data_IF_125636379943
#
_entry.id   IF_125636379943
#
_cell.length_a   1.000
_cell.length_b   1.000
_cell.length_c   1.000
_cell.angle_alpha   90.00
_cell.angle_beta   90.00
_cell.angle_gamma   90.00
#
_symmetry.space_group_name_H-M   'P 1'
#
loop_
_entity.id
_entity.type
_entity.pdbx_description
1 polymer ?
#
# COMPACT_ATOMS: atom_id res chain seq x y z
N UNK A 1 7.18 -9.34 16.48
CA UNK A 1 6.79 -8.07 15.33
C UNK A 1 6.79 -6.75 16.22
N UNK A 2 7.63 -5.88 16.54
CA UNK A 2 7.47 -4.63 16.68
C UNK A 2 6.18 -3.54 16.71
N UNK A 3 5.35 -3.42 17.63
CA UNK A 3 4.30 -3.11 17.23
C UNK A 3 4.34 -1.55 17.18
N UNK A 4 5.27 -0.76 17.19
CA UNK A 4 5.31 0.65 17.14
C UNK A 4 5.97 1.11 15.68
N UNK A 5 6.01 0.14 14.38
CA UNK A 5 5.94 0.28 13.08
C UNK A 5 4.52 0.91 12.37
N UNK A 6 3.50 0.84 13.15
CA UNK A 6 2.30 1.81 12.25
C UNK A 6 2.11 2.40 12.93
N UNK A 7 1.75 3.91 12.41
CA UNK A 7 0.90 4.83 13.11
C UNK A 7 -0.38 5.02 12.67
N UNK A 8 -1.22 4.88 13.40
CA UNK A 8 -2.67 5.16 13.10
C UNK A 8 -3.13 7.00 13.54
N UNK A 9 -3.13 6.87 12.10
CA UNK A 9 -3.57 8.42 12.15
C UNK A 9 -5.72 8.34 12.55
N UNK A 10 -5.42 8.45 13.80
CA UNK A 10 -6.79 8.19 14.74
C UNK A 10 -7.62 9.50 14.85
N UNK A 11 -6.81 10.71 14.84
CA UNK A 11 -7.43 11.75 15.24
C UNK A 11 -7.94 12.48 14.46
N UNK A 12 -8.29 12.26 13.56
CA UNK A 12 -9.46 12.80 11.77
C UNK A 12 -10.91 11.66 12.56
N UNK A 13 -10.74 10.71 12.70
CA UNK A 13 -11.68 9.71 12.90
C UNK A 13 -12.51 10.33 14.47
N UNK A 14 -11.49 10.43 15.44
CA UNK A 14 -12.38 10.88 16.92
C UNK A 14 -13.22 11.78 16.57
N UNK A 15 -12.33 12.92 15.71
CA UNK A 15 -12.89 14.54 15.63
C UNK A 15 -14.53 13.89 14.81
N UNK A 16 -14.51 13.31 13.91
CA UNK A 16 -15.55 12.99 12.92
C UNK A 16 -16.70 12.69 14.01
N UNK A 17 -16.49 11.00 14.70
CA UNK A 17 -17.34 10.56 15.46
C UNK A 17 -17.76 11.36 16.77
N UNK A 18 -16.50 12.64 17.64
CA UNK A 18 -17.51 13.55 18.39
C UNK A 18 -19.05 14.46 17.33
N UNK A 19 -17.93 14.79 16.47
CA UNK A 19 -18.84 15.86 15.52
C UNK A 19 -20.04 15.39 15.23
N UNK A 20 -20.75 14.00 14.57
CA UNK A 20 -21.57 13.60 14.28
C UNK A 20 -22.65 12.73 15.66
N UNK A 21 -21.87 12.94 16.81
CA UNK A 21 -22.41 12.20 17.82
C UNK A 21 -22.78 10.72 17.54
N UNK A 22 -21.57 10.16 16.78
CA UNK A 22 -22.10 8.68 16.48
C UNK A 22 -21.63 7.49 17.68
N UNK A 23 -22.34 6.62 17.64
CA UNK A 23 -22.69 5.49 18.91
C UNK A 23 -22.10 4.56 18.89
N UNK A 24 -22.25 4.11 17.84
CA UNK A 24 -22.00 2.93 17.42
C UNK A 24 -20.93 3.08 16.38
N UNK A 25 -19.86 2.75 16.34
CA UNK A 25 -18.92 2.35 14.82
C UNK A 25 -18.46 1.52 14.79
N UNK A 26 -18.43 0.82 13.64
CA UNK A 26 -17.24 -0.48 13.28
C UNK A 26 -16.57 0.08 12.80
N UNK A 27 -15.03 -1.06 13.38
CA UNK A 27 -13.68 -0.53 12.97
C UNK A 27 -13.12 -1.95 11.88
N UNK A 28 -12.88 -1.45 10.88
CA UNK A 28 -12.67 -2.63 10.02
C UNK A 28 -10.96 -2.10 9.20
N UNK A 29 -10.56 -3.21 9.84
CA UNK A 29 -9.00 -3.56 9.49
C UNK A 29 -8.47 -4.30 8.53
N UNK A 30 -7.20 -4.42 8.18
CA UNK A 30 -6.40 -5.51 7.26
C UNK A 30 -6.25 -6.37 7.94
N UNK A 31 -5.92 -7.67 7.54
CA UNK A 31 -5.67 -8.93 8.08
C UNK A 31 -4.63 -8.43 9.26
N UNK A 32 -3.46 -8.01 8.45
CA UNK A 32 -1.98 -7.87 9.39
C UNK A 32 -2.22 -6.73 10.41
N UNK A 33 -3.29 -6.08 10.47
CA UNK A 33 -3.60 -5.02 11.71
C UNK A 33 -4.62 -5.71 12.72
N UNK A 34 -5.23 -6.58 12.37
CA UNK A 34 -6.11 -7.09 13.26
C UNK A 34 -5.82 -7.47 14.68
N UNK A 35 -4.40 -7.96 15.14
CA UNK A 35 -3.70 -7.81 16.25
C UNK A 35 -3.72 -6.33 17.04
N UNK A 36 -3.51 -5.29 16.59
CA UNK A 36 -3.84 -3.95 17.21
C UNK A 36 -5.15 -3.36 16.98
N UNK A 37 -6.13 -3.93 16.82
CA UNK A 37 -7.25 -3.67 16.60
C UNK A 37 -7.61 -3.39 17.88
N UNK A 38 -7.37 -4.07 19.35
CA UNK A 38 -7.51 -3.94 20.44
C UNK A 38 -7.44 -2.39 21.28
N UNK A 39 -5.97 -2.05 20.54
CA UNK A 39 -5.25 -0.48 21.37
C UNK A 39 -6.34 0.75 20.56
N UNK A 40 -6.60 0.20 18.99
CA UNK A 40 -7.07 1.17 18.30
C UNK A 40 -8.87 1.54 19.08
N UNK A 41 -9.07 0.80 19.35
CA UNK A 41 -10.39 0.35 19.89
C UNK A 41 -10.51 0.83 21.00
N UNK A 42 -9.78 0.57 22.08
CA UNK A 42 -9.59 1.24 23.17
C UNK A 42 -9.11 2.81 23.49
N UNK A 43 -8.52 3.08 22.36
CA UNK A 43 -7.73 5.03 22.08
C UNK A 43 -9.01 5.78 21.37
N UNK A 44 -9.81 5.00 20.75
CA UNK A 44 -11.07 5.42 20.31
C UNK A 44 -12.36 5.65 21.12
N UNK A 45 -12.65 4.57 22.34
CA UNK A 45 -13.71 4.93 23.22
C UNK A 45 -12.67 5.69 24.35
N UNK A 46 -11.40 5.76 24.86
CA UNK A 46 -11.31 6.47 25.63
C UNK A 46 -11.97 7.97 25.35
N UNK A 47 -11.46 8.88 24.26
CA UNK A 47 -11.43 9.79 23.78
C UNK A 47 -13.27 10.30 22.82
N UNK A 48 -13.77 9.47 23.12
CA UNK A 48 -15.54 9.02 22.37
C UNK A 48 -16.11 8.83 23.40
N UNK A 49 -17.73 8.89 23.12
CA UNK A 49 -18.78 7.97 23.51
C UNK A 49 -19.57 6.91 22.88
N UNK A 50 -18.68 6.88 21.87
CA UNK A 50 -18.95 5.40 21.05
C UNK A 50 -18.49 4.25 21.22
N UNK A 51 -19.27 3.52 21.04
CA UNK A 51 -19.01 1.93 21.47
C UNK A 51 -18.20 1.60 20.03
N UNK A 52 -17.47 0.77 20.10
CA UNK A 52 -16.42 0.41 18.90
C UNK A 52 -16.71 -1.48 18.58
N UNK A 53 -17.03 -1.92 17.42
CA UNK A 53 -16.98 -3.02 17.18
C UNK A 53 -16.05 -3.54 15.95
N UNK A 54 -15.34 -4.47 15.97
CA UNK A 54 -14.43 -5.07 15.37
C UNK A 54 -15.04 -6.41 14.34
N UNK A 55 -15.25 -5.04 13.14
CA UNK A 55 -15.75 -6.16 12.39
C UNK A 55 -14.30 -7.10 12.10
N UNK A 56 -14.84 -8.86 11.85
CA UNK A 56 -13.91 -9.70 12.17
C UNK A 56 -14.19 -10.28 10.28
N UNK A 57 -14.51 -9.90 9.69
CA UNK A 57 -14.68 -10.14 8.29
C UNK A 57 -12.72 -10.02 7.89
N UNK A 58 -12.76 -11.22 7.08
CA UNK A 58 -11.38 -11.01 6.01
C UNK A 58 -11.49 -9.33 5.11
N UNK A 59 -10.39 -8.59 5.72
CA UNK A 59 -10.14 -7.14 4.85
C UNK A 59 -9.02 -7.41 4.25
N UNK A 60 -8.98 -6.57 2.63
CA UNK A 60 -7.59 -6.98 1.87
C UNK A 60 -7.63 -6.14 1.24
N UNK A 61 -8.82 -5.12 0.58
CA UNK A 61 -9.07 -4.28 -0.05
C UNK A 61 -9.96 -3.51 0.28
N UNK A 62 -9.86 -1.91 -0.34
CA UNK A 62 -11.31 -1.29 -0.17
C UNK A 62 -12.74 -1.41 -0.66
N UNK A 63 -12.73 -2.72 -1.47
CA UNK A 63 -13.89 -3.52 -2.09
C UNK A 63 -14.15 -4.28 -1.18
N UNK A 64 -13.62 -4.72 0.12
CA UNK A 64 -14.24 -5.66 1.24
C UNK A 64 -14.97 -5.01 2.02
N UNK A 65 -16.00 -4.63 1.64
CA UNK A 65 -16.79 -3.58 2.57
C UNK A 65 -17.96 -4.51 2.94
N UNK A 66 -18.19 -4.63 4.50
CA UNK A 66 -18.81 -5.12 5.64
C UNK A 66 -20.46 -4.44 5.90
N UNK A 67 -20.95 -3.17 5.39
CA UNK A 67 -21.76 -2.27 5.05
C UNK A 67 -23.11 -3.17 5.55
N UNK A 68 -23.61 -4.14 4.58
CA UNK A 68 -24.69 -4.65 4.75
C UNK A 68 -24.92 -5.09 6.82
N UNK A 69 -23.63 -5.87 6.37
CA UNK A 69 -23.89 -6.49 8.18
C UNK A 69 -24.05 -5.50 9.34
N UNK A 70 -23.08 -4.49 8.94
CA UNK A 70 -23.37 -2.99 9.91
C UNK A 70 -24.26 -2.48 10.13
N UNK A 71 -24.88 -2.37 8.90
CA UNK A 71 -26.02 -1.66 8.80
C UNK A 71 -27.06 -2.08 9.60
N UNK A 72 -27.40 -3.35 9.53
CA UNK A 72 -28.08 -4.46 10.57
C UNK A 72 -27.76 -4.61 12.06
N UNK A 73 -26.75 -4.09 12.13
CA UNK A 73 -26.41 -4.04 13.83
C UNK A 73 -26.83 -2.87 13.82
N UNK A 74 -27.30 -1.26 13.27
CA UNK A 74 -27.71 -0.62 13.54
C UNK A 74 -25.60 0.83 13.80
N UNK A 75 -25.09 0.26 13.25
CA UNK A 75 -23.62 1.02 13.14
C UNK A 75 -24.29 2.32 12.24
N UNK A 76 -23.58 3.48 12.83
CA UNK A 76 -23.68 4.71 12.22
C UNK A 76 -22.61 4.93 11.00
N UNK A 77 -21.61 4.21 11.35
CA UNK A 77 -19.87 4.86 11.01
C UNK A 77 -19.12 3.47 10.60
N UNK A 78 -18.61 3.27 9.49
CA UNK A 78 -17.82 2.37 9.13
C UNK A 78 -16.30 3.05 9.57
N UNK A 79 -15.14 2.75 10.00
CA UNK A 79 -14.07 3.13 10.21
C UNK A 79 -13.18 1.71 9.29
N UNK A 80 -12.94 2.10 7.90
CA UNK A 80 -11.96 1.33 7.22
C UNK A 80 -10.41 1.75 7.11
N UNK A 81 -9.55 0.96 7.79
CA UNK A 81 -8.56 1.11 8.30
C UNK A 81 -7.07 1.00 6.72
N UNK A 82 -6.25 1.62 6.46
CA UNK A 82 -5.23 1.30 5.95
C UNK A 82 -5.40 0.68 4.07
N UNK A 83 -6.73 1.85 3.75
CA UNK A 83 -6.88 1.47 2.46
C UNK A 83 -7.19 2.81 1.62
N UNK A 84 -7.23 3.40 0.54
CA UNK A 84 -7.79 4.45 -0.20
C UNK A 84 -8.83 4.19 -0.35
N UNK A 85 -9.66 4.79 -0.18
CA UNK A 85 -11.25 5.38 -0.84
C UNK A 85 -10.94 4.55 -1.75
N UNK A 86 -12.39 3.91 -2.72
CA UNK A 86 -12.85 3.31 -3.64
C UNK A 86 -13.68 4.09 -4.24
N UNK A 87 -14.29 4.41 -5.66
CA UNK A 87 -15.51 5.40 -5.75
C UNK A 87 -16.69 4.15 -5.76
N UNK A 88 -16.88 3.78 -4.40
CA UNK A 88 -17.86 2.93 -4.52
C UNK A 88 -19.19 3.42 -3.42
N UNK A 89 -19.99 3.02 -4.29
CA UNK A 89 -21.40 3.67 -3.15
C UNK A 89 -21.85 2.52 -1.78
N UNK A 90 -21.48 2.95 -1.03
CA UNK A 90 -21.64 2.33 0.13
C UNK A 90 -22.72 2.02 0.75
N UNK A 91 -23.40 2.91 0.46
CA UNK A 91 -24.96 3.49 1.12
C UNK A 91 -24.84 3.81 2.73
N UNK A 92 -23.71 3.56 3.37
CA UNK A 92 -23.17 3.74 4.58
C UNK A 92 -22.27 4.68 4.53
N UNK A 93 -22.46 5.79 6.03
CA UNK A 93 -21.15 6.74 6.21
C UNK A 93 -19.71 5.55 6.26
N UNK A 94 -18.74 5.77 5.83
CA UNK A 94 -17.50 5.11 5.84
C UNK A 94 -16.29 5.89 5.73
N UNK A 95 -15.16 6.48 6.61
CA UNK A 95 -13.95 7.28 6.77
C UNK A 95 -12.82 5.93 6.51
N UNK A 96 -12.17 6.24 5.65
CA UNK A 96 -10.99 5.79 5.10
C UNK A 96 -10.31 6.22 5.91
N UNK A 97 -9.12 5.78 6.52
CA UNK A 97 -8.15 5.65 7.81
C UNK A 97 -7.08 5.21 6.73
N UNK A 98 -5.92 6.50 7.12
CA UNK A 98 -4.62 6.40 6.74
C UNK A 98 -3.81 5.62 7.94
N UNK A 99 -2.89 4.65 7.44
CA UNK A 99 -2.22 3.60 8.06
C UNK A 99 -0.51 4.24 7.84
N UNK A 100 0.54 4.56 8.08
CA UNK A 100 1.44 4.49 7.86
C UNK A 100 2.50 3.79 8.56
N UNK A 101 3.54 2.98 7.68
CA UNK A 101 4.39 1.91 8.01
C UNK A 101 5.98 2.33 8.28
N UNK A 102 6.10 3.18 9.90
CA UNK A 102 6.94 3.39 10.04
C UNK A 102 8.77 2.21 9.82
N UNK A 103 9.11 2.26 8.98
CA UNK A 103 10.29 1.07 8.60
C UNK A 103 11.30 2.03 7.75
N UNK A 104 12.72 1.32 8.03
CA UNK A 104 13.62 1.59 7.33
C UNK A 104 13.38 1.12 5.78
N UNK A 105 13.44 1.65 4.47
CA UNK A 105 13.14 0.93 3.15
C UNK A 105 14.35 0.44 3.14
N UNK A 106 14.25 -0.82 2.88
CA UNK A 106 15.16 -2.01 2.58
C UNK A 106 15.49 -2.15 1.21
N UNK A 107 16.40 -1.55 0.70
CA UNK A 107 16.57 -1.40 -0.67
C UNK A 107 18.04 -1.52 -1.06
N UNK A 108 18.77 -2.42 0.08
CA UNK A 108 19.51 -3.06 0.05
C UNK A 108 19.56 -4.54 -0.68
N UNK A 109 18.43 -5.21 0.12
CA UNK A 109 18.50 -6.59 -0.47
C UNK A 109 17.68 -6.75 -2.17
N UNK A 110 17.17 -5.40 -2.94
CA UNK A 110 16.40 -5.08 -4.05
C UNK A 110 18.09 -4.86 -5.25
N UNK A 111 18.80 -4.06 -4.86
CA UNK A 111 20.03 -4.00 -5.80
C UNK A 111 20.62 -4.76 -6.60
N UNK A 112 20.75 -6.16 -5.34
CA UNK A 112 21.52 -7.51 -6.17
C UNK A 112 20.75 -8.07 -7.61
N UNK A 113 19.43 -7.69 -6.87
CA UNK A 113 17.92 -8.29 -7.65
C UNK A 113 18.00 -7.70 -9.03
N UNK A 114 17.78 -6.47 -9.36
CA UNK A 114 18.10 -5.64 -10.41
C UNK A 114 19.61 -5.55 -11.03
N UNK A 115 19.98 -6.22 -10.31
CA UNK A 115 22.22 -5.96 -10.81
C UNK A 115 21.62 -7.40 -12.12
N UNK A 116 21.47 -8.07 -11.11
CA UNK A 116 21.22 -10.13 -11.96
C UNK A 116 20.20 -9.61 -13.44
N UNK A 117 18.90 -9.15 -12.76
CA UNK A 117 18.16 -8.63 -13.72
C UNK A 117 18.94 -7.96 -14.76
N UNK A 118 19.93 -7.07 -15.33
CA UNK A 118 20.61 -6.40 -15.80
C UNK A 118 21.14 -7.22 -16.54
N UNK A 119 22.30 -8.05 -15.86
CA UNK A 119 23.36 -8.94 -16.94
C UNK A 119 22.30 -10.29 -17.56
N UNK A 120 21.37 -10.49 -16.98
CA UNK A 120 20.04 -11.29 -18.00
C UNK A 120 19.76 -10.42 -19.38
N UNK A 121 19.58 -9.72 -18.92
CA UNK A 121 18.82 -8.39 -19.87
C UNK A 121 20.04 -8.29 -21.13
N UNK A 122 21.44 -7.95 -20.75
CA UNK A 122 22.74 -7.63 -21.73
C UNK A 122 22.90 -8.98 -22.34
N UNK A 123 22.98 -10.12 -21.71
CA UNK A 123 23.21 -11.17 -22.17
C UNK A 123 22.24 -11.98 -23.16
N UNK A 124 20.79 -11.91 -22.89
CA UNK A 124 20.10 -12.27 -23.95
C UNK A 124 20.24 -10.69 -25.12
N UNK A 125 20.21 -9.40 -25.10
CA UNK A 125 20.25 -8.71 -26.02
C UNK A 125 22.07 -9.22 -27.02
N UNK A 126 22.25 -10.09 -26.54
CA UNK A 126 23.84 -10.21 -27.33
C UNK A 126 23.76 -11.19 -28.04
N UNK A 127 22.67 -11.87 -27.57
CA UNK A 127 22.50 -13.61 -28.41
C UNK A 127 21.22 -13.03 -29.54
N UNK A 128 20.68 -12.20 -29.23
CA UNK A 128 19.75 -11.93 -30.12
C UNK A 128 20.29 -11.01 -31.33
N UNK A 129 21.37 -10.18 -31.40
CA UNK A 129 22.17 -9.92 -31.88
C UNK A 129 22.78 -10.57 -32.88
N UNK A 130 23.49 -11.65 -32.49
CA UNK A 130 24.36 -12.85 -32.99
C UNK A 130 23.18 -13.61 -33.91
N UNK A 131 22.29 -14.20 -33.28
CA UNK A 131 21.31 -14.96 -33.86
C UNK A 131 20.59 -14.88 -35.26
N UNK A 132 20.26 -13.17 -35.29
CA UNK A 132 19.52 -12.53 -36.42
C UNK A 132 19.95 -11.43 -37.06
N UNK A 133 21.17 -11.17 -36.93
CA UNK A 133 22.41 -10.21 -38.00
C UNK A 133 21.19 -8.98 -37.53
N UNK A 134 20.91 -8.48 -36.68
CA UNK A 134 19.75 -7.10 -36.43
C UNK A 134 20.82 -6.34 -35.72
N UNK A 135 20.60 -5.20 -36.26
CA UNK A 135 21.56 -3.91 -35.75
C UNK A 135 21.26 -3.74 -34.58
N UNK A 136 22.21 -2.97 -33.41
CA UNK A 136 21.92 -2.97 -32.17
C UNK A 136 20.31 -2.12 -31.90
N UNK A 137 19.82 -1.05 -32.50
CA UNK A 137 18.97 -0.55 -32.04
C UNK A 137 17.50 -1.55 -32.48
N UNK A 138 17.58 -2.18 -33.75
CA UNK A 138 16.37 -2.85 -33.77
C UNK A 138 16.36 -4.31 -32.60
N UNK A 139 17.82 -5.12 -32.37
CA UNK A 139 17.37 -5.73 -30.88
C UNK A 139 16.98 -4.89 -29.44
N UNK A 140 17.61 -4.00 -29.50
CA UNK A 140 16.90 -2.98 -28.29
C UNK A 140 15.00 -2.57 -28.28
N UNK A 141 14.77 -2.60 -29.35
CA UNK A 141 13.53 -2.28 -29.04
C UNK A 141 12.91 -3.82 -29.13
N UNK A 142 13.06 -4.56 -29.70
CA UNK A 142 12.47 -5.91 -29.79
C UNK A 142 13.05 -6.50 -28.28
N UNK A 143 13.83 -5.88 -27.79
CA UNK A 143 13.85 -6.70 -26.08
C UNK A 143 13.54 -5.82 -25.12
N UNK A 144 13.36 -4.34 -25.81
CA UNK A 144 11.89 -3.20 -24.48
C UNK A 144 10.77 -4.05 -24.69
N UNK A 145 10.16 -4.71 -25.85
CA UNK A 145 8.57 -5.07 -25.81
C UNK A 145 8.74 -6.61 -25.21
N UNK A 146 9.61 -7.26 -25.08
CA UNK A 146 10.08 -9.10 -25.10
C UNK A 146 9.71 -8.80 -23.55
N UNK A 147 10.88 -7.98 -22.79
CA UNK A 147 11.16 -8.24 -21.33
C UNK A 147 10.55 -7.54 -20.42
N UNK A 148 9.92 -5.95 -20.94
CA UNK A 148 9.60 -5.02 -20.14
C UNK A 148 10.90 -3.92 -19.50
N UNK A 149 11.42 -3.39 -19.89
CA UNK A 149 12.04 -1.95 -19.72
C UNK A 149 13.16 -2.71 -18.10
N UNK A 150 13.88 -3.74 -18.28
CA UNK A 150 14.89 -3.27 -17.40
C UNK A 150 16.81 -3.05 -18.49
N UNK A 151 16.32 -2.02 -18.84
CA UNK A 151 17.65 -1.31 -19.19
C UNK A 151 18.63 -1.10 -17.71
N UNK A 152 20.26 -0.82 -18.01
CA UNK A 152 21.12 -0.53 -16.93
C UNK A 152 20.35 0.49 -16.16
N UNK A 153 20.63 0.69 -14.73
CA UNK A 153 19.79 1.75 -14.35
C UNK A 153 20.15 3.25 -14.40
N UNK A 154 21.32 3.32 -14.75
CA UNK A 154 21.71 4.75 -15.26
C UNK A 154 21.31 5.41 -16.68
N UNK A 155 20.28 6.35 -16.35
CA UNK A 155 19.85 6.89 -17.33
C UNK A 155 18.66 6.10 -18.21
N UNK A 156 18.18 4.77 -17.56
CA UNK A 156 16.43 4.49 -17.06
C UNK A 156 15.76 5.34 -16.54
N UNK A 157 14.33 4.92 -16.97
CA UNK A 157 13.12 5.63 -16.22
C UNK A 157 12.64 4.89 -15.49
N UNK A 158 12.88 4.80 -13.93
CA UNK A 158 11.86 3.50 -13.31
C UNK A 158 10.68 3.98 -12.46
N UNK A 159 9.74 3.91 -12.65
CA UNK A 159 8.31 4.07 -12.11
C UNK A 159 8.42 3.40 -10.81
N UNK A 160 8.37 3.62 -9.63
CA UNK A 160 8.23 3.05 -8.40
C UNK A 160 6.55 3.27 -8.15
N UNK A 161 6.27 2.12 -7.29
CA UNK A 161 5.17 1.95 -7.34
C UNK A 161 4.37 1.16 -5.45
N UNK A 162 3.64 1.91 -4.71
CA UNK A 162 3.91 1.23 -3.41
C UNK A 162 2.50 1.24 -2.86
N UNK A 163 1.84 0.28 -1.85
CA UNK A 163 0.29 0.85 -1.04
C UNK A 163 0.52 2.43 -0.06
N UNK A 164 -0.70 2.64 -0.06
CA UNK A 164 -0.68 3.85 0.70
C UNK A 164 0.12 4.11 1.84
N UNK A 165 -0.39 2.82 3.04
CA UNK A 165 0.54 2.57 3.97
C UNK A 165 2.68 2.94 3.67
N UNK A 166 2.65 3.02 2.39
CA UNK A 166 4.73 2.97 2.50
C UNK A 166 4.51 4.31 1.47
N UNK A 167 3.55 4.96 1.05
CA UNK A 167 4.15 6.51 0.15
C UNK A 167 5.08 7.20 0.61
N UNK A 168 5.03 7.41 1.93
CA UNK A 168 6.08 8.36 2.58
C UNK A 168 7.71 7.71 1.88
N UNK A 169 7.72 6.61 1.82
CA UNK A 169 8.94 5.58 1.89
C UNK A 169 9.31 5.53 0.09
N UNK A 170 8.14 5.60 -0.44
CA UNK A 170 8.91 6.20 -1.83
C UNK A 170 9.44 6.91 -2.17
N UNK A 171 9.59 7.90 -1.82
CA UNK A 171 10.95 9.84 -2.10
C UNK A 171 11.98 8.67 -1.40
N UNK A 172 12.40 8.24 -0.72
CA UNK A 172 13.42 7.84 0.11
C UNK A 172 14.29 6.76 -0.86
N UNK A 173 13.04 6.01 -1.16
CA UNK A 173 13.37 4.65 -2.13
C UNK A 173 13.77 5.22 -3.71
N UNK A 174 13.69 6.88 -3.77
CA UNK A 174 13.66 7.07 -5.30
C UNK A 174 15.26 7.71 -5.05
N UNK A 175 15.36 8.78 -3.84
CA UNK A 175 16.60 9.34 -3.60
C UNK A 175 17.89 8.47 -3.36
N UNK A 176 17.37 6.86 -2.73
CA UNK A 176 18.85 5.88 -2.89
C UNK A 176 18.83 5.27 -4.29
N UNK A 177 17.87 5.15 -4.94
CA UNK A 177 18.58 4.69 -6.55
C UNK A 177 18.89 5.73 -7.46
N UNK A 178 18.42 6.74 -7.47
CA UNK A 178 19.30 7.96 -8.07
C UNK A 178 20.55 7.89 -7.49
N UNK A 179 21.21 7.95 -5.84
CA UNK A 179 22.36 8.27 -5.57
C UNK A 179 23.72 6.70 -6.28
N UNK A 180 22.80 5.88 -6.59
CA UNK A 180 23.41 4.25 -6.74
C UNK A 180 23.39 4.64 -8.43
N UNK A 181 23.27 5.50 -9.03
CA UNK A 181 23.04 6.03 -10.84
C UNK A 181 22.39 4.94 -11.60
#
# INVERSE_FOLDING_TARGET
MDMNRHEFQLDDLIERIKANDNRLVALQVPEGLKMQALEMMDSIEEDTSARIILAADPCYGACDLVHDKMQRMGVELVAHMGHSQMNIDSGMPTEFINVTYDGDPAIDPVLPILEQHRRIAESRLSRVEEDRQMSEEEAKELFVDAVGRVSPLKGTKLGLVGSIQHLHLIFEYKERLEAVG
#
